data_IF_195805746548
#
_entry.id   IF_195805746548
#
_cell.length_a   1.000
_cell.length_b   1.000
_cell.length_c   1.000
_cell.angle_alpha   90.00
_cell.angle_beta   90.00
_cell.angle_gamma   90.00
#
_symmetry.space_group_name_H-M   'P 1'
#
loop_
_entity.id
_entity.type
_entity.pdbx_description
1 polymer ?
#
# COMPACT_ATOMS: atom_id res chain seq x y z
N UNK A 1 -45.64 3.23 -17.18
CA UNK A 1 -44.03 3.56 -16.32
C UNK A 1 -44.04 4.87 -16.20
N UNK A 2 -43.84 4.72 -14.53
CA UNK A 2 -44.72 5.92 -13.98
C UNK A 2 -43.21 7.24 -13.44
N UNK A 3 -43.49 8.36 -13.97
CA UNK A 3 -42.87 9.08 -13.58
C UNK A 3 -41.60 9.23 -12.06
N UNK A 4 -42.66 8.29 -10.93
CA UNK A 4 -42.38 8.12 -9.81
C UNK A 4 -40.34 7.12 -10.53
N UNK A 5 -40.45 6.32 -11.57
CA UNK A 5 -39.34 5.67 -11.86
C UNK A 5 -38.09 6.27 -12.64
N UNK A 6 -38.70 7.49 -12.98
CA UNK A 6 -38.12 8.31 -13.87
C UNK A 6 -36.88 9.25 -12.82
N UNK A 7 -38.10 10.07 -11.49
CA UNK A 7 -37.25 10.45 -10.57
C UNK A 7 -36.95 10.17 -10.15
N UNK A 8 -36.87 9.00 -9.43
CA UNK A 8 -35.80 8.21 -8.98
C UNK A 8 -34.52 7.68 -9.39
N UNK A 9 -34.54 7.38 -10.54
CA UNK A 9 -33.61 7.11 -11.83
C UNK A 9 -32.71 8.52 -12.00
N UNK A 10 -33.34 9.88 -12.07
CA UNK A 10 -32.32 11.27 -12.18
C UNK A 10 -31.70 11.24 -11.00
N UNK A 11 -32.51 10.91 -9.82
CA UNK A 11 -32.02 11.17 -8.73
C UNK A 11 -30.74 10.38 -7.97
N UNK A 12 -31.01 8.71 -9.00
CA UNK A 12 -29.42 7.93 -8.55
C UNK A 12 -28.30 8.63 -9.37
N UNK A 13 -28.78 8.98 -10.94
CA UNK A 13 -28.10 9.55 -11.59
C UNK A 13 -26.94 10.57 -11.53
N UNK A 14 -28.09 11.71 -10.62
CA UNK A 14 -27.39 12.97 -10.05
C UNK A 14 -26.87 12.66 -8.72
N UNK A 15 -26.99 11.75 -7.82
CA UNK A 15 -26.09 10.94 -6.51
C UNK A 15 -24.82 10.70 -7.21
N UNK A 16 -24.48 9.82 -8.56
CA UNK A 16 -23.27 9.51 -8.50
C UNK A 16 -22.48 10.49 -9.09
N UNK A 17 -23.02 11.48 -10.19
CA UNK A 17 -22.46 12.28 -11.03
C UNK A 17 -21.96 13.44 -9.50
N UNK A 18 -22.98 13.96 -8.59
CA UNK A 18 -22.34 14.59 -7.36
C UNK A 18 -21.27 13.65 -6.63
N UNK A 19 -21.31 12.35 -6.37
CA UNK A 19 -20.04 11.90 -5.86
C UNK A 19 -19.23 11.64 -6.38
N UNK A 20 -18.74 11.38 -7.79
CA UNK A 20 -17.89 11.50 -8.77
C UNK A 20 -17.23 12.49 -8.95
N UNK A 21 -17.69 13.66 -8.96
CA UNK A 21 -17.45 15.54 -8.41
C UNK A 21 -16.58 15.62 -7.57
N UNK A 22 -17.37 14.86 -6.42
CA UNK A 22 -16.68 15.24 -5.34
C UNK A 22 -15.19 14.37 -4.99
N UNK A 23 -15.34 12.76 -5.63
CA UNK A 23 -13.93 12.21 -5.25
C UNK A 23 -13.14 12.85 -6.25
N UNK A 24 -13.20 13.14 -7.46
CA UNK A 24 -12.44 14.12 -8.12
C UNK A 24 -12.05 15.43 -7.52
N UNK A 25 -12.81 15.82 -7.16
CA UNK A 25 -12.24 17.28 -6.40
C UNK A 25 -11.07 17.10 -5.46
N UNK A 26 -11.75 16.19 -4.16
CA UNK A 26 -11.05 15.67 -3.36
C UNK A 26 -9.41 15.27 -4.22
N UNK A 27 -9.32 14.53 -5.47
CA UNK A 27 -7.99 13.55 -5.89
C UNK A 27 -7.27 15.04 -5.98
N UNK A 28 -7.92 15.84 -6.89
CA UNK A 28 -7.34 17.23 -7.35
C UNK A 28 -6.58 17.74 -6.32
N UNK A 29 -7.06 18.00 -5.22
CA UNK A 29 -7.00 19.07 -3.90
C UNK A 29 -5.87 18.19 -3.91
N UNK A 30 -5.51 16.67 -3.25
CA UNK A 30 -4.29 16.57 -2.71
C UNK A 30 -3.73 15.66 -3.86
N UNK A 31 -4.11 15.38 -4.57
CA UNK A 31 -2.61 15.66 -5.94
C UNK A 31 -1.51 16.83 -6.11
N UNK A 32 -1.95 17.87 -5.69
CA UNK A 32 -1.30 19.29 -5.82
C UNK A 32 0.05 18.97 -4.47
N UNK A 33 -0.37 18.02 -3.49
CA UNK A 33 0.40 18.41 -2.22
C UNK A 33 1.30 16.85 -2.17
N UNK A 34 1.57 16.21 -3.12
CA UNK A 34 1.99 15.06 -3.05
C UNK A 34 3.49 15.05 -3.11
N UNK A 35 4.31 14.63 -2.32
CA UNK A 35 5.86 14.12 -2.17
C UNK A 35 6.20 13.85 -3.46
N UNK A 36 6.87 13.99 -3.81
CA UNK A 36 7.93 13.28 -5.04
C UNK A 36 8.72 12.18 -4.49
N UNK A 37 8.27 11.15 -5.39
CA UNK A 37 8.51 9.82 -5.24
C UNK A 37 10.28 9.75 -5.89
N UNK A 38 10.50 10.60 -6.31
CA UNK A 38 11.96 10.54 -7.08
C UNK A 38 13.19 9.94 -6.44
N UNK A 39 12.66 10.31 -4.83
CA UNK A 39 13.67 10.34 -3.76
C UNK A 39 13.89 8.91 -3.65
N UNK A 40 13.39 7.85 -3.83
CA UNK A 40 12.88 6.47 -3.65
C UNK A 40 13.94 6.22 -4.72
N UNK A 41 14.26 6.64 -5.34
CA UNK A 41 15.41 5.79 -6.86
C UNK A 41 16.54 5.73 -6.24
N UNK A 42 16.67 7.03 -5.35
CA UNK A 42 17.88 7.20 -4.86
C UNK A 42 18.20 6.68 -3.09
N UNK A 43 17.22 6.60 -2.85
CA UNK A 43 17.39 6.14 -1.40
C UNK A 43 18.12 4.87 -1.47
N UNK A 44 19.57 5.20 -0.04
CA UNK A 44 20.00 4.50 0.57
C UNK A 44 19.40 4.16 2.02
N UNK A 45 19.68 3.15 2.01
CA UNK A 45 18.62 2.28 3.87
C UNK A 45 20.09 3.08 4.40
N UNK A 46 20.20 3.78 5.81
CA UNK A 46 20.84 3.81 6.43
C UNK A 46 21.61 2.41 7.36
N UNK A 47 22.58 2.05 6.73
CA UNK A 47 23.14 1.06 7.12
C UNK A 47 24.07 0.40 8.51
N UNK A 48 24.11 -0.23 9.49
CA UNK A 48 25.31 -0.35 10.57
C UNK A 48 26.64 -0.24 9.80
N UNK A 49 27.27 0.43 10.97
CA UNK A 49 28.42 0.47 10.65
C UNK A 49 29.10 -0.34 11.86
N UNK A 50 29.92 -1.90 11.34
CA UNK A 50 30.67 -2.82 12.46
C UNK A 50 32.08 -2.35 12.78
N UNK A 51 32.52 -2.31 14.01
CA UNK A 51 33.89 -2.49 14.39
C UNK A 51 34.00 -4.30 14.53
N UNK A 52 35.19 -4.64 14.61
CA UNK A 52 35.45 -6.42 14.04
C UNK A 52 37.46 -5.79 14.98
N UNK A 53 37.21 -7.54 16.05
CA UNK A 53 38.72 -7.21 16.15
C UNK A 53 39.83 -7.52 15.21
N UNK A 54 40.89 -7.85 15.48
CA UNK A 54 41.86 -7.91 14.47
C UNK A 54 41.87 -9.87 14.35
N UNK A 55 41.50 -10.67 15.25
CA UNK A 55 40.68 -11.49 14.78
C UNK A 55 39.36 -12.29 13.96
N UNK A 56 38.79 -11.13 14.04
CA UNK A 56 37.77 -11.14 12.96
C UNK A 56 35.86 -10.85 14.38
N UNK A 57 36.39 -10.52 15.32
CA UNK A 57 35.42 -11.15 16.41
C UNK A 57 34.38 -10.10 16.29
N UNK A 58 32.82 -9.80 16.15
CA UNK A 58 32.38 -8.17 16.25
C UNK A 58 32.49 -7.42 17.66
N UNK A 59 32.78 -6.39 17.70
CA UNK A 59 33.45 -5.46 19.09
C UNK A 59 32.25 -4.60 19.21
N UNK A 60 31.36 -3.78 18.28
CA UNK A 60 30.35 -3.25 18.65
C UNK A 60 30.01 -3.20 17.17
N UNK A 61 28.52 -2.86 17.04
CA UNK A 61 27.53 -2.16 16.12
C UNK A 61 26.96 -0.92 16.30
N UNK A 62 27.71 0.18 15.46
CA UNK A 62 27.01 1.76 15.50
C UNK A 62 26.01 1.75 14.56
N UNK A 63 24.93 1.53 15.03
CA UNK A 63 23.44 1.97 14.45
C UNK A 63 22.53 2.91 14.63
N UNK A 64 21.93 4.02 13.92
CA UNK A 64 20.85 4.48 13.61
C UNK A 64 19.87 3.09 14.01
N UNK A 65 19.69 2.60 12.88
CA UNK A 65 18.95 1.74 12.68
C UNK A 65 19.43 0.04 12.48
N UNK A 66 19.13 -1.03 12.95
CA UNK A 66 19.68 -2.21 12.91
C UNK A 66 18.89 -2.73 11.17
N UNK A 67 20.11 -2.25 10.34
CA UNK A 67 19.36 -2.36 8.74
C UNK A 67 20.41 -3.50 7.95
N UNK A 68 20.40 -4.44 7.52
CA UNK A 68 21.26 -4.94 6.49
C UNK A 68 20.59 -4.96 4.86
N UNK A 69 21.80 -4.11 4.00
CA UNK A 69 21.17 -4.22 2.83
C UNK A 69 20.86 -5.32 2.06
N UNK A 70 19.90 -6.10 2.09
CA UNK A 70 20.26 -7.25 1.02
C UNK A 70 20.04 -7.37 -0.56
N UNK A 71 20.59 -7.42 -1.69
CA UNK A 71 19.99 -7.44 -2.52
C UNK A 71 18.75 -8.62 -3.54
N UNK A 72 17.84 -7.68 -4.50
CA UNK A 72 17.04 -9.17 -4.65
C UNK A 72 17.39 -10.09 -4.94
N UNK A 73 18.29 -10.18 -5.78
CA UNK A 73 18.53 -11.44 -6.24
C UNK A 73 19.55 -12.43 -5.78
N UNK A 74 19.48 -11.87 -4.13
CA UNK A 74 20.00 -12.43 -2.89
C UNK A 74 19.29 -13.21 -1.96
N UNK A 75 17.71 -13.08 -2.56
CA UNK A 75 16.48 -13.50 -1.47
C UNK A 75 16.11 -14.56 -2.32
N UNK A 76 16.29 -15.56 -1.07
CA UNK A 76 15.76 -17.06 -1.64
C UNK A 76 14.21 -16.58 -2.58
N UNK A 77 14.09 -17.70 -3.35
CA UNK A 77 12.60 -17.22 -4.34
C UNK A 77 11.74 -17.80 -3.48
N UNK A 78 12.13 -18.96 -2.19
CA UNK A 78 11.14 -19.13 -1.20
C UNK A 78 10.48 -18.32 0.08
N UNK A 79 11.60 -17.15 0.04
CA UNK A 79 11.16 -16.48 0.99
C UNK A 79 10.31 -15.06 0.10
N UNK A 80 10.66 -14.78 -0.98
CA UNK A 80 10.28 -13.84 -1.92
C UNK A 80 8.68 -14.48 -2.00
N UNK A 81 8.71 -15.48 -2.68
CA UNK A 81 7.04 -16.24 -3.12
C UNK A 81 6.12 -16.77 -1.44
N UNK A 82 7.02 -16.66 -0.24
CA UNK A 82 5.68 -16.85 1.27
C UNK A 82 5.54 -15.43 1.47
N UNK A 83 6.46 -14.11 1.46
CA UNK A 83 6.38 -12.93 1.42
C UNK A 83 4.88 -12.39 0.59
N UNK A 84 4.88 -12.35 -0.73
CA UNK A 84 3.93 -12.40 -1.63
C UNK A 84 2.94 -13.16 -1.48
N UNK A 85 2.74 -13.98 -1.08
CA UNK A 85 1.50 -15.29 -0.60
C UNK A 85 0.90 -14.27 0.44
N UNK A 86 1.47 -13.60 1.29
CA UNK A 86 0.32 -12.94 2.92
C UNK A 86 0.25 -11.66 2.57
N UNK A 87 1.57 -10.73 2.00
CA UNK A 87 0.91 -9.50 1.72
C UNK A 87 0.38 -9.04 0.16
N UNK A 88 0.87 -9.72 -1.08
CA UNK A 88 0.33 -8.89 -1.89
C UNK A 88 0.79 -10.01 -3.26
N UNK A 89 -0.60 -11.43 -3.02
CA UNK A 89 -0.50 -12.23 -4.09
C UNK A 89 -0.12 -12.19 -5.42
N UNK A 90 -0.36 -10.78 -5.85
CA UNK A 90 -0.58 -10.29 -7.42
C UNK A 90 0.36 -9.20 -7.67
N UNK A 91 1.54 -8.94 -6.90
CA UNK A 91 2.22 -7.62 -6.66
C UNK A 91 3.08 -7.39 -8.32
N UNK A 92 3.18 -8.84 -9.15
CA UNK A 92 4.07 -8.57 -10.24
C UNK A 92 3.31 -8.39 -11.39
N UNK A 93 1.62 -8.41 -11.17
CA UNK A 93 0.67 -8.28 -12.15
C UNK A 93 -0.12 -6.81 -11.97
N UNK A 94 0.06 -6.23 -11.21
CA UNK A 94 -0.46 -5.44 -11.05
C UNK A 94 0.68 -3.66 -10.83
N UNK A 95 -0.26 -2.36 -11.79
CA UNK A 95 0.82 -1.48 -11.72
C UNK A 95 0.76 -0.55 -9.90
N UNK A 96 0.90 -1.56 -9.27
CA UNK A 96 0.97 -0.81 -7.68
C UNK A 96 -0.21 -0.49 -7.20
N UNK A 97 -1.37 -0.93 -7.71
CA UNK A 97 -2.74 -1.21 -7.18
C UNK A 97 -3.02 -2.13 -7.39
N UNK A 98 -3.59 -3.21 -6.71
CA UNK A 98 -5.02 -4.63 -6.86
C UNK A 98 -5.98 -4.30 -7.02
N UNK A 99 -6.85 -3.62 -8.14
CA UNK A 99 -8.03 -2.80 -8.28
C UNK A 99 -9.41 -4.59 -7.86
N UNK A 100 -8.83 -5.46 -8.34
CA UNK A 100 -9.67 -6.97 -8.32
C UNK A 100 -9.53 -7.09 -6.78
N UNK A 101 -8.30 -6.95 -6.39
CA UNK A 101 -8.12 -7.70 -4.67
C UNK A 101 -9.32 -6.46 -3.97
N UNK A 102 -8.78 -5.20 -4.14
CA UNK A 102 -9.67 -3.93 -3.43
C UNK A 102 -10.89 -4.30 -3.46
N UNK A 103 -12.08 -4.47 -4.74
CA UNK A 103 -13.06 -4.63 -4.82
C UNK A 103 -13.53 -6.42 -4.30
N UNK A 104 -12.68 -7.12 -4.22
CA UNK A 104 -12.84 -8.46 -3.65
C UNK A 104 -13.12 -8.37 -2.24
N UNK A 105 -11.86 -7.40 -1.43
CA UNK A 105 -12.04 -7.64 -0.17
C UNK A 105 -13.56 -6.60 0.02
N UNK A 106 -13.50 -5.65 -0.46
CA UNK A 106 -14.85 -4.54 -0.26
C UNK A 106 -16.14 -5.70 -0.32
N UNK A 107 -16.10 -6.63 -1.17
CA UNK A 107 -17.40 -7.56 -0.70
C UNK A 107 -17.26 -8.56 0.40
N UNK A 108 -16.24 -9.35 0.44
CA UNK A 108 -16.19 -10.09 1.46
C UNK A 108 -16.29 -9.31 3.13
N UNK A 109 -15.61 -8.02 3.04
CA UNK A 109 -15.75 -7.26 4.43
C UNK A 109 -17.73 -7.11 4.32
N UNK A 110 -18.10 -7.02 3.82
CA UNK A 110 -19.31 -6.84 3.96
C UNK A 110 -20.04 -7.77 4.38
N UNK A 111 -20.06 -9.26 3.79
CA UNK A 111 -19.85 -10.33 4.10
C UNK A 111 -19.41 -10.41 5.67
N UNK A 112 -18.27 -10.23 5.87
CA UNK A 112 -17.59 -10.27 7.57
C UNK A 112 -18.36 -9.63 8.49
N UNK A 113 -18.58 -8.05 7.87
CA UNK A 113 -18.83 -7.28 8.84
C UNK A 113 -20.34 -8.16 9.63
N UNK A 114 -21.20 -8.86 8.58
CA UNK A 114 -22.33 -9.51 8.55
C UNK A 114 -22.38 -10.35 9.76
N UNK A 115 -21.78 -10.76 9.60
CA UNK A 115 -20.74 -12.12 10.19
C UNK A 115 -20.44 -12.26 11.52
N UNK A 116 -19.73 -11.08 11.95
CA UNK A 116 -18.66 -10.68 12.88
C UNK A 116 -17.30 -11.17 12.83
N UNK A 117 -16.89 -11.18 11.59
CA UNK A 117 -16.00 -12.04 10.84
C UNK A 117 -14.74 -11.14 10.69
N UNK A 118 -13.41 -11.31 10.81
CA UNK A 118 -12.04 -10.60 10.71
C UNK A 118 -11.95 -9.96 9.31
N UNK A 119 -12.22 -8.96 9.44
CA UNK A 119 -12.20 -8.18 7.76
C UNK A 119 -10.59 -8.48 7.20
N UNK A 120 -10.85 -8.38 6.00
CA UNK A 120 -9.80 -8.71 4.86
C UNK A 120 -8.95 -7.23 4.18
N UNK A 121 -7.61 -7.04 4.61
CA UNK A 121 -7.12 -6.28 3.72
C UNK A 121 -7.30 -6.30 2.31
N UNK A 122 -6.63 -5.05 1.48
CA UNK A 122 -6.67 -5.08 0.39
C UNK A 122 -4.98 -4.42 -0.16
N UNK A 123 -4.31 -3.52 0.78
CA UNK A 123 -3.24 -2.96 0.72
C UNK A 123 -1.94 -3.76 0.12
N UNK A 124 -1.53 -3.07 -0.90
CA UNK A 124 -0.61 -4.03 -1.79
C UNK A 124 0.76 -3.16 -1.48
N UNK A 125 2.04 -4.30 -1.49
CA UNK A 125 3.26 -3.75 -0.74
C UNK A 125 4.00 -2.39 -1.49
N UNK A 126 3.15 -1.81 -2.38
CA UNK A 126 3.71 -0.17 -3.61
C UNK A 126 3.08 0.69 -2.28
N UNK A 127 1.72 0.29 -2.31
CA UNK A 127 1.06 1.49 -1.27
C UNK A 127 1.90 1.42 0.56
N UNK A 128 1.90 0.38 0.52
CA UNK A 128 2.50 -0.07 2.03
C UNK A 128 3.99 0.72 1.83
N UNK A 129 4.51 0.31 1.42
CA UNK A 129 6.59 1.61 0.83
C UNK A 129 5.87 2.95 0.52
N UNK A 130 5.16 3.21 -0.22
CA UNK A 130 5.27 4.59 -0.25
C UNK A 130 4.26 5.19 1.08
N UNK A 131 3.14 4.48 1.63
CA UNK A 131 2.73 4.86 3.06
C UNK A 131 4.29 4.98 3.75
N UNK A 132 4.88 4.26 4.00
CA UNK A 132 6.00 4.41 5.06
C UNK A 132 7.08 4.91 4.84
N UNK A 133 7.29 5.91 3.50
CA UNK A 133 8.94 6.52 3.09
C UNK A 133 7.92 7.72 2.56
N UNK A 134 6.97 8.03 1.50
CA UNK A 134 6.67 9.43 1.65
C UNK A 134 5.55 9.94 2.32
N UNK A 135 4.77 9.69 3.07
CA UNK A 135 3.38 9.90 4.47
C UNK A 135 4.22 10.38 5.57
N UNK A 136 4.43 11.51 6.12
CA UNK A 136 4.78 11.71 7.28
C UNK A 136 3.64 10.57 7.93
N UNK A 137 4.40 9.69 9.43
CA UNK A 137 2.87 9.33 10.42
C UNK A 137 2.70 10.61 11.01
N UNK A 138 1.49 11.51 10.25
CA UNK A 138 0.51 12.35 10.88
C UNK A 138 -0.46 11.30 12.35
N UNK A 139 -0.27 11.06 13.07
CA UNK A 139 -1.55 10.08 13.88
C UNK A 139 -2.64 11.27 13.98
#
# INVERSE_FOLDING_TARGET
MSRILKNFFTLILSGILIGGIAVFATLWVFSNKLPDYKFLKNYKASVSSKVYSGEGELISDFSAQKRIFVPYNSIPKKVINSFLSSEDKNFFSHPGVDAKGVVRAIINNIKNYLSSKRLEGASTITQQVAKNFLLTNEV
#
